data_IF_374746254225
#
_entry.id   IF_374746254225
#
_cell.length_a   1.000
_cell.length_b   1.000
_cell.length_c   1.000
_cell.angle_alpha   90.00
_cell.angle_beta   90.00
_cell.angle_gamma   90.00
#
_symmetry.space_group_name_H-M   'P 1'
#
loop_
_entity.id
_entity.type
_entity.pdbx_description
1 polymer ?
#
# COMPACT_ATOMS: atom_id res chain seq x y z
N UNK A 1 -16.48 -13.70 -21.46
CA UNK A 1 -15.19 -13.53 -20.67
C UNK A 1 -15.12 -13.68 -19.29
N UNK A 2 -14.91 -14.69 -18.54
CA UNK A 2 -14.43 -14.35 -16.87
C UNK A 2 -12.84 -13.36 -16.75
N UNK A 3 -13.66 -12.29 -16.70
CA UNK A 3 -12.24 -11.40 -16.04
C UNK A 3 -11.05 -11.84 -15.04
N UNK A 4 -9.92 -12.25 -15.65
CA UNK A 4 -8.87 -12.81 -14.47
C UNK A 4 -8.52 -11.88 -13.69
N UNK A 5 -8.78 -12.02 -12.14
CA UNK A 5 -8.54 -11.42 -10.85
C UNK A 5 -7.34 -11.92 -10.80
N UNK A 6 -6.05 -11.90 -11.83
CA UNK A 6 -4.75 -12.56 -11.97
C UNK A 6 -3.90 -10.70 -12.06
N UNK A 7 -2.81 -10.59 -11.09
CA UNK A 7 -1.99 -9.48 -11.34
C UNK A 7 -0.70 -10.07 -12.12
N UNK A 8 -1.17 -9.00 -13.29
CA UNK A 8 0.39 -9.34 -14.53
C UNK A 8 1.57 -8.44 -14.05
N UNK A 9 2.66 -8.68 -14.80
CA UNK A 9 3.44 -7.91 -15.20
C UNK A 9 3.75 -6.29 -15.22
N UNK A 10 3.04 -6.15 -16.13
CA UNK A 10 2.09 -4.73 -16.60
C UNK A 10 1.91 -4.01 -15.34
N UNK A 11 1.24 -4.46 -14.37
CA UNK A 11 0.71 -3.93 -13.08
C UNK A 11 1.58 -3.71 -12.41
N UNK A 12 2.63 -4.13 -12.20
CA UNK A 12 3.83 -3.50 -11.20
C UNK A 12 4.84 -2.51 -12.06
N UNK A 13 4.93 -1.51 -11.55
CA UNK A 13 5.70 -0.28 -11.51
C UNK A 13 6.76 0.41 -11.21
N UNK A 14 8.24 0.48 -11.44
CA UNK A 14 8.78 0.76 -10.31
C UNK A 14 9.65 2.07 -10.30
N UNK A 15 10.04 2.63 -9.38
CA UNK A 15 10.08 4.11 -9.67
C UNK A 15 11.69 4.64 -9.19
N UNK A 16 12.61 5.21 -9.67
CA UNK A 16 13.59 6.15 -8.94
C UNK A 16 13.31 7.73 -9.16
N UNK A 17 13.52 8.20 -7.99
CA UNK A 17 13.38 9.81 -8.15
C UNK A 17 12.46 10.09 -8.75
N UNK A 18 11.04 9.64 -8.44
CA UNK A 18 9.89 9.85 -8.97
C UNK A 18 9.75 9.24 -10.67
N UNK A 19 10.70 9.08 -11.52
CA UNK A 19 10.89 8.54 -12.20
C UNK A 19 10.31 7.24 -12.61
N UNK A 20 9.76 6.92 -13.95
CA UNK A 20 9.07 4.89 -13.87
C UNK A 20 10.61 4.41 -14.49
N UNK A 21 11.06 3.27 -13.59
CA UNK A 21 11.84 2.71 -14.77
C UNK A 21 11.18 1.51 -15.61
N UNK A 22 11.64 1.67 -17.04
CA UNK A 22 11.42 0.08 -18.04
C UNK A 22 11.65 -0.85 -17.70
N UNK A 23 10.86 -1.73 -17.70
CA UNK A 23 10.82 -3.25 -17.17
C UNK A 23 10.84 -4.41 -18.17
N UNK A 24 11.63 -5.10 -18.88
CA UNK A 24 13.01 -5.74 -17.43
C UNK A 24 13.86 -4.66 -17.29
N UNK A 25 14.73 -4.49 -16.31
CA UNK A 25 15.69 -3.55 -16.39
C UNK A 25 16.63 -4.44 -14.84
N UNK A 26 17.69 -4.43 -14.76
CA UNK A 26 18.63 -4.42 -13.77
C UNK A 26 18.92 -3.44 -12.76
N UNK A 27 18.31 -2.49 -13.29
CA UNK A 27 17.97 -0.85 -12.00
C UNK A 27 16.88 -1.39 -11.37
N UNK A 28 16.16 -2.32 -11.37
CA UNK A 28 14.73 -2.10 -10.78
C UNK A 28 15.04 -2.11 -9.24
N UNK A 29 16.26 -3.53 -8.81
CA UNK A 29 16.93 -3.19 -7.44
C UNK A 29 16.96 -2.10 -6.18
N UNK A 30 17.13 -0.74 -7.14
CA UNK A 30 17.98 0.40 -7.09
C UNK A 30 16.58 1.26 -7.01
N UNK A 31 15.44 0.39 -7.34
CA UNK A 31 14.22 2.01 -7.15
C UNK A 31 13.78 2.16 -5.78
N UNK A 32 13.04 3.67 -5.50
CA UNK A 32 12.82 4.19 -4.26
C UNK A 32 11.29 3.43 -4.22
N UNK A 33 10.81 2.93 -5.19
CA UNK A 33 9.34 2.61 -4.81
C UNK A 33 8.71 1.57 -5.69
N UNK A 34 7.86 0.84 -5.22
CA UNK A 34 7.14 0.19 -6.39
C UNK A 34 5.81 0.46 -6.19
N UNK A 35 5.02 0.65 -7.43
CA UNK A 35 3.15 0.73 -7.28
C UNK A 35 2.97 -0.68 -8.07
N UNK A 36 1.79 -1.59 -7.32
CA UNK A 36 0.80 -2.53 -7.54
C UNK A 36 -0.32 -2.29 -8.02
N UNK A 37 -0.70 -1.93 -9.22
CA UNK A 37 -2.10 -1.66 -9.71
C UNK A 37 -3.08 -3.22 -9.87
N UNK A 38 -4.22 -2.84 -9.23
CA UNK A 38 -4.93 -4.30 -9.01
C UNK A 38 -6.26 -3.53 -9.89
N UNK A 39 -6.14 -4.06 -11.39
CA UNK A 39 -7.87 -3.37 -12.01
C UNK A 39 -8.72 -4.17 -11.63
N UNK A 40 -9.06 -5.33 -10.89
CA UNK A 40 -9.86 -5.29 -10.47
C UNK A 40 -10.10 -6.47 -9.45
N UNK A 41 -11.07 -6.28 -8.31
CA UNK A 41 -11.30 -6.19 -6.55
C UNK A 41 -12.32 -7.07 -6.39
N UNK A 42 -12.56 -7.88 -5.46
CA UNK A 42 -13.89 -9.15 -5.43
C UNK A 42 -15.36 -7.09 -5.18
N UNK A 43 -14.91 -6.55 -4.51
CA UNK A 43 -16.24 -5.47 -4.35
C UNK A 43 -16.11 -4.55 -5.69
N UNK A 44 -16.00 -4.74 -6.96
CA UNK A 44 -16.31 -3.80 -8.24
C UNK A 44 -15.36 -2.52 -7.98
N UNK A 45 -14.50 -2.61 -6.70
CA UNK A 45 -13.25 -1.16 -7.04
C UNK A 45 -12.23 -1.46 -8.64
N UNK A 46 -12.55 -0.73 -9.05
CA UNK A 46 -11.62 -0.96 -10.54
C UNK A 46 -10.11 0.17 -10.50
N UNK A 47 -8.64 -0.58 -10.90
CA UNK A 47 -7.69 0.35 -10.70
C UNK A 47 -7.52 1.37 -9.22
N UNK A 48 -6.89 0.19 -8.21
CA UNK A 48 -6.30 0.75 -7.18
C UNK A 48 -4.90 0.08 -7.15
N UNK A 49 -4.33 1.39 -6.29
CA UNK A 49 -2.86 1.51 -6.60
C UNK A 49 -2.24 1.31 -5.45
N UNK A 50 -1.13 0.43 -4.93
CA UNK A 50 -0.64 0.38 -3.63
C UNK A 50 0.64 0.49 -3.96
N UNK A 51 1.36 1.76 -3.17
CA UNK A 51 2.55 1.84 -3.47
C UNK A 51 4.05 1.78 -2.54
N UNK A 52 4.58 0.67 -2.69
CA UNK A 52 5.53 0.47 -1.24
C UNK A 52 6.65 1.12 -1.53
N UNK A 53 7.54 1.64 -0.61
CA UNK A 53 8.81 2.56 -0.31
C UNK A 53 9.73 1.50 -0.07
N UNK A 54 11.22 1.79 -0.96
CA UNK A 54 11.70 0.98 -0.28
C UNK A 54 12.37 0.98 1.36
N UNK A 55 12.90 0.03 2.10
CA UNK A 55 13.66 -0.12 3.09
C UNK A 55 15.11 -0.36 2.98
N UNK A 56 15.92 -0.62 4.49
CA UNK A 56 17.07 -0.99 4.57
C UNK A 56 17.41 -2.06 5.08
N UNK A 57 16.08 -2.76 4.70
CA UNK A 57 16.06 -4.46 5.30
C UNK A 57 16.27 -5.22 3.64
N UNK A 58 17.32 -6.15 3.89
CA UNK A 58 18.06 -6.99 2.70
C UNK A 58 16.81 -8.25 2.37
N UNK A 59 16.12 -8.36 3.54
CA UNK A 59 14.89 -9.42 3.34
C UNK A 59 13.75 -9.10 2.64
N UNK A 60 13.04 -8.24 4.00
CA UNK A 60 12.07 -7.47 3.41
C UNK A 60 11.70 -6.29 2.96
N UNK A 61 12.31 -6.39 2.10
CA UNK A 61 12.50 -4.68 1.58
C UNK A 61 11.08 -5.23 0.05
N UNK A 62 10.13 -4.85 0.48
CA UNK A 62 9.15 -4.94 -0.76
C UNK A 62 10.00 -4.27 -2.04
N UNK A 63 10.57 -3.12 -2.05
CA UNK A 63 10.89 -3.10 -3.84
C UNK A 63 12.18 -4.05 -4.24
N UNK A 64 13.11 -4.77 -3.25
CA UNK A 64 14.07 -5.97 -3.97
C UNK A 64 13.42 -7.30 -4.46
N UNK A 65 12.12 -7.56 -3.31
CA UNK A 65 11.07 -8.66 -3.35
C UNK A 65 10.87 -8.55 -4.55
N UNK A 66 9.82 -7.27 -5.46
CA UNK A 66 9.26 -7.25 -6.64
C UNK A 66 10.42 -7.49 -7.37
N UNK A 67 11.16 -6.26 -7.29
CA UNK A 67 12.14 -6.20 -8.43
C UNK A 67 13.39 -7.97 -9.28
N UNK A 68 13.37 -8.27 -7.49
CA UNK A 68 13.89 -10.05 -8.11
C UNK A 68 12.79 -10.82 -8.92
N UNK A 69 11.84 -10.77 -8.19
CA UNK A 69 10.08 -11.67 -8.68
C UNK A 69 9.94 -11.11 -10.09
N UNK A 70 10.14 -10.04 -10.71
CA UNK A 70 9.77 -9.61 -11.80
C UNK A 70 11.24 -9.70 -12.47
N UNK A 71 12.17 -9.39 -12.29
CA UNK A 71 13.42 -9.84 -13.34
C UNK A 71 13.36 -11.50 -13.73
N UNK A 72 13.34 -11.95 -12.82
CA UNK A 72 13.11 -13.82 -12.60
C UNK A 72 12.01 -13.90 -13.65
N UNK A 73 10.75 -13.52 -13.67
CA UNK A 73 9.63 -13.74 -14.88
C UNK A 73 10.29 -13.40 -16.08
N UNK A 74 10.93 -12.41 -16.21
CA UNK A 74 11.17 -12.03 -17.45
C UNK A 74 12.30 -13.00 -18.12
N UNK A 75 13.29 -13.43 -17.83
CA UNK A 75 13.99 -14.19 -18.24
C UNK A 75 13.42 -15.65 -18.54
N UNK A 76 12.20 -16.24 -18.06
CA UNK A 76 11.06 -17.21 -18.89
C UNK A 76 10.79 -16.59 -20.38
N UNK A 77 10.93 -17.82 -21.13
CA UNK A 77 10.51 -18.11 -22.85
C UNK A 77 9.09 -17.55 -22.60
N UNK A 78 9.02 -16.45 -23.81
CA UNK A 78 8.28 -15.86 -24.35
C UNK A 78 7.29 -15.21 -22.87
N UNK A 79 7.97 -14.67 -22.07
CA UNK A 79 7.16 -13.68 -21.08
C UNK A 79 7.00 -12.44 -21.90
N UNK A 80 6.12 -11.77 -21.50
CA UNK A 80 5.42 -10.39 -21.89
C UNK A 80 4.59 -10.07 -20.99
N UNK A 81 4.54 -8.78 -20.97
CA UNK A 81 3.81 -8.12 -19.87
C UNK A 81 2.23 -8.34 -19.31
N UNK A 82 1.62 -9.31 -20.30
CA UNK A 82 0.63 -10.26 -19.52
C UNK A 82 0.69 -11.35 -19.35
N UNK A 83 1.96 -11.97 -18.62
CA UNK A 83 2.25 -12.74 -17.90
C UNK A 83 1.74 -12.04 -16.51
N UNK A 84 1.20 -13.44 -15.34
CA UNK A 84 0.90 -13.50 -14.58
C UNK A 84 1.96 -13.24 -13.40
N UNK A 85 2.26 -12.64 -12.35
CA UNK A 85 3.84 -12.77 -11.19
C UNK A 85 3.17 -14.03 -10.32
N UNK A 86 2.49 -14.56 -10.76
CA UNK A 86 2.52 -16.00 -9.93
C UNK A 86 2.79 -17.48 -10.89
N UNK A 87 3.71 -16.78 -12.37
CA UNK A 87 4.23 -17.92 -13.00
C UNK A 87 5.57 -18.19 -12.87
N UNK A 88 6.17 -19.59 -12.91
CA UNK A 88 7.35 -20.11 -12.58
C UNK A 88 7.42 -21.14 -13.60
N UNK A 89 8.89 -21.14 -13.76
CA UNK A 89 9.41 -22.14 -14.88
C UNK A 89 10.03 -23.28 -14.41
N UNK A 90 8.75 -24.67 -14.49
CA UNK A 90 9.25 -26.14 -14.23
C UNK A 90 9.13 -26.88 -15.31
N UNK A 91 9.83 -27.98 -15.39
CA UNK A 91 10.00 -29.44 -16.49
C UNK A 91 9.87 -28.58 -17.98
N UNK A 92 10.35 -27.53 -18.14
CA UNK A 92 10.27 -26.69 -19.70
C UNK A 92 9.21 -25.88 -19.96
N UNK A 93 8.00 -25.98 -18.86
CA UNK A 93 7.06 -25.04 -19.00
C UNK A 93 6.71 -24.18 -18.11
N UNK A 94 5.81 -23.00 -18.53
CA UNK A 94 5.48 -22.60 -17.67
C UNK A 94 4.04 -22.67 -16.66
N UNK A 95 4.37 -23.14 -15.36
CA UNK A 95 3.65 -23.33 -14.67
C UNK A 95 2.64 -21.81 -13.22
N UNK A 96 1.36 -21.76 -12.39
CA UNK A 96 1.24 -20.81 -12.09
C UNK A 96 0.80 -21.32 -10.60
N UNK A 97 1.87 -20.78 -9.88
CA UNK A 97 1.65 -21.05 -8.20
C UNK A 97 0.51 -21.09 -7.87
N UNK A 98 -0.38 -21.74 -7.11
CA UNK A 98 -1.83 -21.49 -6.52
C UNK A 98 -1.48 -21.18 -5.29
N UNK A 99 -2.56 -21.01 -4.52
CA UNK A 99 -2.45 -20.45 -3.23
C UNK A 99 -2.56 -21.65 -2.16
N UNK A 100 -2.86 -22.97 -2.52
CA UNK A 100 -2.67 -24.18 -1.88
C UNK A 100 -1.16 -24.11 -1.64
N UNK A 101 -0.68 -24.68 -3.31
CA UNK A 101 0.86 -24.37 -2.90
C UNK A 101 2.13 -23.46 -1.82
N UNK A 102 1.55 -21.97 -1.91
CA UNK A 102 1.90 -20.70 -0.95
C UNK A 102 1.53 -21.51 0.23
N UNK A 103 0.24 -21.59 0.59
CA UNK A 103 -0.03 -22.21 2.47
C UNK A 103 0.53 -23.29 2.59
N UNK A 104 0.90 -23.99 1.77
CA UNK A 104 1.42 -25.50 2.03
C UNK A 104 2.84 -25.24 2.56
N UNK A 105 3.31 -24.23 1.68
CA UNK A 105 5.21 -24.19 1.88
C UNK A 105 5.18 -23.19 3.20
N UNK A 106 3.87 -22.19 3.56
CA UNK A 106 4.04 -20.96 5.02
C UNK A 106 4.00 -22.53 6.07
N UNK A 107 3.18 -23.99 6.40
CA UNK A 107 2.69 -24.46 7.22
C UNK A 107 3.96 -25.27 7.21
N UNK A 108 4.45 -26.06 6.16
CA UNK A 108 5.75 -26.73 6.25
C UNK A 108 7.15 -25.98 6.81
N UNK A 109 7.25 -24.48 6.64
CA UNK A 109 8.17 -23.59 7.42
C UNK A 109 7.72 -23.67 8.97
N UNK A 110 6.54 -23.29 8.85
CA UNK A 110 6.06 -23.27 10.25
C UNK A 110 5.77 -24.55 11.11
N UNK A 111 5.92 -25.52 10.61
CA UNK A 111 6.14 -26.75 11.31
C UNK A 111 7.63 -26.72 11.49
N UNK A 112 8.67 -27.14 10.57
CA UNK A 112 9.93 -26.61 10.79
C UNK A 112 10.76 -26.00 12.30
N UNK A 113 10.16 -24.26 12.17
CA UNK A 113 9.95 -23.67 13.69
C UNK A 113 9.48 -24.35 14.54
N UNK A 114 8.17 -25.01 14.71
CA UNK A 114 7.64 -25.72 15.65
C UNK A 114 6.48 -24.86 16.63
N UNK A 115 5.09 -25.57 16.65
CA UNK A 115 4.32 -25.04 17.60
C UNK A 115 4.74 -24.08 18.81
N UNK A 116 5.49 -24.63 19.67
CA UNK A 116 5.70 -24.17 20.99
C UNK A 116 6.45 -22.65 20.87
N UNK A 117 7.32 -22.45 19.39
CA UNK A 117 7.93 -21.33 19.08
C UNK A 117 7.30 -20.21 18.57
N UNK A 118 6.25 -21.10 17.88
CA UNK A 118 5.56 -19.55 17.29
C UNK A 118 4.31 -19.19 18.28
N UNK A 119 3.47 -20.28 19.20
CA UNK A 119 2.36 -19.91 19.67
C UNK A 119 1.31 -20.35 18.92
N UNK A 120 1.19 -21.12 17.59
CA UNK A 120 0.22 -21.64 17.19
C UNK A 120 0.32 -23.11 16.22
N UNK A 121 -0.56 -23.72 16.07
CA UNK A 121 -0.18 -24.90 14.74
C UNK A 121 0.32 -24.22 13.24
N UNK A 122 1.00 -25.40 12.27
CA UNK A 122 0.77 -25.07 11.08
C UNK A 122 -0.64 -25.22 10.35
N UNK A 123 -1.73 -25.70 10.83
CA UNK A 123 -3.12 -26.13 10.62
C UNK A 123 -3.83 -24.89 10.47
N UNK A 124 -3.18 -23.85 11.26
CA UNK A 124 -4.10 -22.36 11.79
C UNK A 124 -3.94 -21.37 10.62
N UNK A 125 -2.64 -21.94 9.81
CA UNK A 125 -2.18 -20.98 8.91
C UNK A 125 -3.06 -21.51 7.66
N UNK A 126 -3.80 -20.20 6.95
CA UNK A 126 -5.05 -20.04 6.40
C UNK A 126 -4.67 -18.85 5.24
N UNK A 127 -5.66 -18.75 3.87
CA UNK A 127 -5.28 -17.79 2.79
C UNK A 127 -5.47 -16.19 3.63
N UNK A 128 -5.97 -15.79 4.82
CA UNK A 128 -6.33 -14.58 4.63
C UNK A 128 -4.83 -14.61 5.90
N UNK A 129 -4.09 -15.27 6.80
CA UNK A 129 -3.41 -14.83 7.41
C UNK A 129 -2.37 -14.10 7.69
N UNK A 130 -1.82 -14.24 6.31
CA UNK A 130 -0.70 -12.90 5.72
C UNK A 130 -1.13 -12.01 5.75
N UNK A 131 -2.54 -11.48 5.44
CA UNK A 131 -2.99 -10.23 5.66
C UNK A 131 -3.44 -9.99 6.75
N UNK A 132 -3.96 -10.59 7.84
CA UNK A 132 -4.58 -10.33 9.04
C UNK A 132 -3.06 -10.28 9.88
N UNK A 133 -1.92 -10.93 9.59
CA UNK A 133 -0.64 -10.18 10.49
C UNK A 133 -0.03 -9.85 9.91
N UNK A 134 -0.44 -9.05 8.56
CA UNK A 134 0.29 -7.31 7.75
C UNK A 134 -0.83 -6.38 9.14
N UNK A 135 -1.67 -6.69 8.86
CA UNK A 135 -2.50 -5.70 9.14
C UNK A 135 -2.82 -5.66 10.87
N UNK A 136 -2.39 -6.53 11.44
CA UNK A 136 -1.70 -6.56 13.25
C UNK A 136 -0.49 -6.00 13.05
N UNK A 137 0.66 -6.17 12.40
CA UNK A 137 2.26 -5.83 12.52
C UNK A 137 1.88 -3.69 12.15
N UNK A 138 0.75 -3.93 11.16
CA UNK A 138 0.74 -2.28 11.30
C UNK A 138 0.49 -1.36 12.35
N UNK A 139 -0.46 -2.57 13.44
CA UNK A 139 -1.49 -1.81 14.08
C UNK A 139 -0.48 -1.50 14.72
N UNK A 140 0.32 -2.79 15.42
CA UNK A 140 1.38 -2.27 16.83
C UNK A 140 2.12 -1.64 16.66
N UNK A 141 2.49 -1.34 14.94
CA UNK A 141 3.92 -0.18 14.81
C UNK A 141 3.07 1.44 14.75
N UNK A 142 1.48 1.47 15.26
CA UNK A 142 1.29 2.50 15.78
C UNK A 142 0.61 3.18 14.17
N UNK A 143 0.28 3.00 13.02
CA UNK A 143 0.26 3.26 11.51
C UNK A 143 -1.49 3.36 12.25
N UNK A 144 -1.56 4.38 11.63
CA UNK A 144 -3.09 4.52 12.18
C UNK A 144 -4.32 3.78 11.24
N UNK A 145 -5.47 3.51 12.02
CA UNK A 145 -6.65 2.79 11.36
C UNK A 145 -7.24 3.13 9.65
N UNK A 146 -6.88 3.95 9.77
CA UNK A 146 -7.44 4.31 8.23
C UNK A 146 -6.29 4.31 7.29
N UNK A 147 -5.57 4.25 7.41
CA UNK A 147 -3.99 4.08 6.48
C UNK A 147 -3.84 2.10 6.33
N UNK A 148 -3.85 2.23 7.43
CA UNK A 148 -4.10 0.05 7.54
C UNK A 148 -5.26 -0.24 6.31
N UNK A 149 -6.45 0.32 6.51
CA UNK A 149 -7.82 0.15 5.23
C UNK A 149 -7.05 0.71 4.36
N UNK A 150 -6.69 1.77 3.89
CA UNK A 150 -6.35 2.26 2.36
C UNK A 150 -5.46 1.23 2.31
N UNK A 151 -4.39 0.70 2.39
CA UNK A 151 -3.02 -0.06 2.36
C UNK A 151 -4.13 -1.78 2.27
N UNK A 152 -4.68 -1.89 2.94
CA UNK A 152 -5.16 -3.07 3.02
C UNK A 152 -6.29 -3.80 1.98
N UNK A 153 -6.81 -2.38 1.31
CA UNK A 153 -8.10 -1.89 0.52
C UNK A 153 -9.56 -2.72 1.12
N UNK A 154 -9.71 -2.69 2.66
CA UNK A 154 -10.53 -2.59 3.36
C UNK A 154 -11.74 -1.63 2.99
N UNK A 155 -12.87 -1.76 2.39
CA UNK A 155 -13.91 -0.60 2.68
C UNK A 155 -14.70 -0.92 3.91
N UNK A 156 -14.92 -1.62 5.06
CA UNK A 156 -15.58 -1.38 6.04
C UNK A 156 -14.30 -1.94 7.27
N UNK A 157 -15.01 -2.00 8.44
CA UNK A 157 -14.46 -2.35 9.65
C UNK A 157 -14.14 -3.83 9.77
N UNK A 158 -14.77 -4.59 8.61
CA UNK A 158 -13.80 -5.58 8.61
C UNK A 158 -12.40 -6.38 9.06
N UNK A 159 -11.89 -5.47 8.89
CA UNK A 159 -10.58 -5.45 9.07
C UNK A 159 -10.22 -5.61 10.98
N UNK A 160 -11.09 -4.84 11.97
CA UNK A 160 -11.43 -4.71 13.52
C UNK A 160 -11.41 -6.24 13.41
N UNK A 161 -11.73 -7.46 12.90
CA UNK A 161 -11.77 -8.60 13.82
C UNK A 161 -10.72 -9.16 13.56
N UNK A 162 -9.64 -8.88 12.22
CA UNK A 162 -7.90 -9.24 12.91
C UNK A 162 -7.65 -8.79 14.39
N UNK A 163 -7.94 -7.75 14.48
CA UNK A 163 -6.97 -6.83 15.92
C UNK A 163 -8.11 -6.83 17.31
N UNK A 164 -9.14 -7.68 17.10
CA UNK A 164 -10.10 -6.89 17.96
C UNK A 164 -9.64 -7.80 19.31
N UNK A 165 -8.91 -8.78 19.40
CA UNK A 165 -8.56 -9.80 20.58
C UNK A 165 -7.02 -8.93 21.36
N UNK A 166 -6.66 -8.11 20.58
CA UNK A 166 -5.62 -7.20 20.92
C UNK A 166 -6.00 -5.63 21.31
N UNK A 167 -7.21 -5.02 20.85
CA UNK A 167 -7.82 -3.74 21.52
C UNK A 167 -8.37 -4.56 22.78
N UNK A 168 -8.91 -5.70 23.08
CA UNK A 168 -9.37 -5.74 24.10
C UNK A 168 -8.29 -5.56 25.27
N UNK A 169 -6.84 -5.91 24.96
CA UNK A 169 -5.94 -6.47 26.01
C UNK A 169 -5.02 -4.97 26.10
N UNK A 170 -5.33 -4.17 25.02
CA UNK A 170 -5.11 -2.72 24.65
C UNK A 170 -5.31 -1.72 25.57
N UNK A 171 -7.25 -2.13 25.93
CA UNK A 171 -8.00 -1.69 26.12
C UNK A 171 -8.05 -0.63 27.63
N UNK A 172 -7.03 -1.75 28.48
CA UNK A 172 -6.95 -2.08 30.22
C UNK A 172 -5.74 -0.49 30.12
N UNK A 173 -5.18 -0.14 29.00
CA UNK A 173 -4.89 1.20 28.82
C UNK A 173 -4.97 2.32 28.45
N UNK A 174 -6.49 2.38 27.97
CA UNK A 174 -7.00 3.61 27.20
C UNK A 174 -7.16 4.65 28.43
N UNK A 175 -8.06 4.35 30.28
CA UNK A 175 -8.48 4.76 30.76
C UNK A 175 -7.43 5.55 31.35
N UNK A 176 -6.51 5.13 31.79
CA UNK A 176 -5.30 6.07 32.18
C UNK A 176 -4.92 6.90 31.04
N UNK A 177 -4.65 6.08 29.94
CA UNK A 177 -4.06 7.63 28.79
C UNK A 177 -5.15 8.81 28.26
N UNK A 178 -6.18 8.14 28.95
CA UNK A 178 -7.08 9.79 29.01
C UNK A 178 -6.56 10.63 30.06
N UNK A 179 -6.11 9.59 31.40
CA UNK A 179 -5.99 10.66 32.53
C UNK A 179 -4.97 11.29 32.18
N UNK A 180 -3.95 11.00 31.33
CA UNK A 180 -2.68 11.92 31.04
C UNK A 180 -3.04 12.96 30.11
N UNK A 181 -4.12 13.52 29.43
CA UNK A 181 -4.40 13.97 28.75
C UNK A 181 -3.96 15.69 28.72
N UNK A 182 -3.30 16.15 27.44
CA UNK A 182 -2.99 17.71 27.12
C UNK A 182 -4.84 18.31 27.12
N UNK A 183 -4.43 19.21 27.78
CA UNK A 183 -6.18 19.82 28.02
C UNK A 183 -6.25 20.54 26.56
N UNK A 184 -7.81 20.18 26.29
CA UNK A 184 -8.03 20.95 25.22
C UNK A 184 -7.63 22.74 24.68
N UNK A 185 -7.67 22.74 26.08
CA UNK A 185 -6.84 24.50 25.75
C UNK A 185 -5.82 24.61 25.54
N UNK A 186 -5.04 23.22 25.53
CA UNK A 186 -3.08 23.58 25.11
C UNK A 186 -3.01 22.96 23.84
N UNK A 187 -4.26 22.68 23.08
CA UNK A 187 -3.88 22.30 21.59
C UNK A 187 -3.14 23.78 21.23
N UNK A 188 -2.25 24.01 20.90
CA UNK A 188 -1.54 25.29 19.99
C UNK A 188 -2.86 25.48 19.02
N UNK A 189 -3.37 26.98 18.85
CA UNK A 189 -3.79 27.02 18.05
C UNK A 189 -3.34 27.16 16.78
N UNK A 190 -4.09 26.31 15.82
CA UNK A 190 -3.79 25.98 14.51
C UNK A 190 -3.53 27.83 14.07
N UNK A 191 -2.64 28.31 13.49
CA UNK A 191 -1.84 29.69 13.89
C UNK A 191 -2.90 30.30 13.38
N UNK A 192 -3.08 31.94 14.46
CA UNK A 192 -4.58 32.79 13.96
C UNK A 192 -4.36 32.99 12.43
N UNK A 193 -5.54 32.32 12.08
CA UNK A 193 -6.16 33.07 10.87
C UNK A 193 -6.05 34.47 10.91
N UNK A 194 -5.34 35.04 9.78
CA UNK A 194 -5.15 36.39 9.35
C UNK A 194 -6.60 36.65 9.12
N UNK A 195 -7.35 37.08 9.87
CA UNK A 195 -8.84 38.06 9.60
C UNK A 195 -8.25 38.83 8.71
N UNK A 196 -7.62 38.92 7.35
CA UNK A 196 -7.64 40.29 6.78
C UNK A 196 -9.08 40.86 6.83
N UNK A 197 -9.15 42.29 7.32
CA UNK A 197 -10.31 43.04 7.62
C UNK A 197 -10.32 43.99 5.88
N UNK A 198 -10.31 42.92 5.20
CA UNK A 198 -10.89 43.12 3.92
C UNK A 198 -12.58 43.45 3.59
N UNK A 199 -13.24 43.95 3.36
CA UNK A 199 -14.69 44.80 3.26
C UNK A 199 -15.19 43.66 2.05
N UNK A 200 -16.09 43.04 2.75
CA UNK A 200 -16.65 41.90 1.65
C UNK A 200 -17.05 42.32 0.59
N UNK A 201 -17.23 43.40 0.20
CA UNK A 201 -17.79 44.45 -1.12
C UNK A 201 -16.94 44.41 -2.22
N UNK A 202 -15.57 44.34 -1.56
CA UNK A 202 -14.27 44.34 -2.56
C UNK A 202 -13.77 42.91 -3.38
N UNK A 203 -13.95 42.08 -2.75
CA UNK A 203 -13.99 40.50 -2.81
C UNK A 203 -14.84 40.34 -4.17
N UNK A 204 -16.31 40.84 -4.62
CA UNK A 204 -16.24 40.50 -6.07
C UNK A 204 -15.95 41.17 -7.21
N UNK A 205 -15.12 42.12 -6.72
CA UNK A 205 -14.73 42.33 -7.74
C UNK A 205 -13.72 41.76 -8.44
N UNK A 206 -12.61 41.30 -7.61
CA UNK A 206 -11.36 41.05 -7.93
C UNK A 206 -11.57 39.62 -8.37
N UNK A 207 -12.50 38.33 -7.80
CA UNK A 207 -12.62 37.11 -8.58
C UNK A 207 -12.95 37.44 -9.61
N UNK A 208 -13.95 38.05 -10.31
CA UNK A 208 -14.43 38.43 -11.70
C UNK A 208 -13.16 38.88 -12.73
N UNK A 209 -12.00 39.53 -12.35
CA UNK A 209 -10.82 40.13 -12.67
C UNK A 209 -10.22 38.74 -12.90
N UNK A 210 -9.53 38.25 -12.05
CA UNK A 210 -8.98 37.09 -12.20
C UNK A 210 -9.59 35.75 -13.04
N UNK A 211 -10.71 35.77 -12.87
CA UNK A 211 -11.85 34.64 -13.63
C UNK A 211 -11.60 34.92 -15.24
N UNK A 212 -11.61 35.97 -15.82
CA UNK A 212 -11.28 36.67 -17.04
C UNK A 212 -9.47 36.32 -17.90
N UNK A 213 -9.15 36.63 -17.13
CA UNK A 213 -7.71 36.16 -17.59
C UNK A 213 -7.01 34.74 -17.35
N UNK A 214 -7.70 33.85 -17.03
CA UNK A 214 -7.11 32.56 -17.09
C UNK A 214 -8.17 31.77 -17.75
N UNK A 215 -8.81 32.01 -18.71
CA UNK A 215 -9.50 31.49 -19.94
C UNK A 215 -8.68 31.43 -21.08
N UNK A 216 -7.80 32.01 -21.27
CA UNK A 216 -6.82 32.16 -22.50
C UNK A 216 -5.34 31.70 -22.49
N UNK A 217 -5.24 30.70 -21.09
CA UNK A 217 -3.49 29.93 -21.63
C UNK A 217 -3.47 28.78 -20.23
N UNK A 218 -4.62 28.33 -21.16
CA UNK A 218 -4.80 26.70 -20.80
C UNK A 218 -4.86 25.40 -22.07
N UNK A 219 -3.61 25.49 -22.73
CA UNK A 219 -3.12 24.28 -23.91
C UNK A 219 -1.73 24.14 -23.46
N UNK A 220 -1.06 24.18 -22.41
CA UNK A 220 0.13 22.86 -21.87
C UNK A 220 0.56 22.94 -20.92
N UNK A 221 -0.22 22.31 -19.60
CA UNK A 221 0.15 21.73 -18.83
C UNK A 221 0.05 20.19 -18.40
N UNK A 222 1.72 19.95 -18.20
CA UNK A 222 2.12 18.50 -17.96
C UNK A 222 1.09 18.18 -16.89
N UNK A 223 1.04 17.35 -16.55
CA UNK A 223 -0.20 16.75 -15.37
C UNK A 223 1.56 16.50 -14.49
N UNK A 224 1.47 17.65 -13.39
CA UNK A 224 2.49 17.21 -12.61
C UNK A 224 1.46 16.78 -11.01
N UNK A 225 2.34 15.69 -10.78
CA UNK A 225 2.05 14.81 -9.64
C UNK A 225 2.18 15.27 -8.51
N UNK A 226 1.56 15.56 -7.19
CA UNK A 226 1.51 16.07 -5.69
C UNK A 226 2.83 15.63 -5.56
N UNK A 227 3.95 16.24 -5.21
CA UNK A 227 4.99 16.15 -4.33
C UNK A 227 4.23 15.20 -2.26
N UNK A 228 3.70 14.11 -2.25
CA UNK A 228 3.55 13.57 -0.93
C UNK A 228 4.80 13.77 -0.29
N UNK A 229 5.45 14.92 0.80
CA UNK A 229 6.49 15.22 2.01
C UNK A 229 5.51 14.56 2.68
N UNK A 230 5.99 13.37 3.03
CA UNK A 230 5.27 12.43 4.12
C UNK A 230 7.02 12.69 5.56
N UNK A 231 6.47 12.79 6.71
CA UNK A 231 7.84 12.74 7.60
C UNK A 231 8.22 14.17 7.99
N UNK A 232 7.92 14.67 8.81
CA UNK A 232 8.47 14.96 10.06
C UNK A 232 6.87 14.49 11.17
#
# INVERSE_FOLDING_TARGET
MKRTKLLRLRNVRFFKDGRLISTPSENLEFADSVAVTFEMQKNDHKHETVIHGRTDDAILCPVKQWAQLVNRIWTYPGTTEETPVCTVWRRDRREQITSHQVIGSLRAACATIGSAQLGFEPEEIGTHSLRSGAAMEMYLAGIPVYTIMLIGRWSSDAFLRYIRRQVEQFSKDVAQKMLTHISFRTIPDLAPRVVSNEDPRQRNHRDNAETRRNIGRDASRRVQLPAFSLFN
#
